data_IF_893398785449
#
_entry.id   IF_893398785449
#
_cell.length_a   1.000
_cell.length_b   1.000
_cell.length_c   1.000
_cell.angle_alpha   90.00
_cell.angle_beta   90.00
_cell.angle_gamma   90.00
#
_symmetry.space_group_name_H-M   'P 1'
#
loop_
_entity.id
_entity.type
_entity.pdbx_description
1 polymer ?
#
# COMPACT_ATOMS: atom_id res chain seq x y z
N UNK A 1 -12.46 53.45 61.82
CA UNK A 1 -12.37 52.56 60.14
C UNK A 1 -10.81 52.33 59.77
N UNK A 2 -10.53 50.86 60.32
CA UNK A 2 -9.41 50.59 59.62
C UNK A 2 -9.26 50.28 58.55
N UNK A 3 -8.38 51.14 57.32
CA UNK A 3 -8.51 50.37 55.45
C UNK A 3 -7.42 49.14 55.24
N UNK A 4 -7.85 48.39 55.30
CA UNK A 4 -7.10 46.65 55.50
C UNK A 4 -6.30 47.13 53.90
N UNK A 5 -5.04 46.96 53.49
CA UNK A 5 -4.65 47.23 52.08
C UNK A 5 -4.42 45.83 52.07
N UNK A 6 -5.12 45.15 51.13
CA UNK A 6 -4.55 43.91 50.69
C UNK A 6 -3.20 43.90 49.94
N UNK A 7 -1.89 43.04 50.43
CA UNK A 7 -1.09 43.19 49.29
C UNK A 7 -0.83 42.08 48.59
N UNK A 8 -1.13 42.23 47.16
CA UNK A 8 -1.15 41.01 46.22
C UNK A 8 0.49 40.54 46.22
N UNK A 9 1.12 39.46 46.44
CA UNK A 9 2.25 39.57 45.75
C UNK A 9 2.20 38.95 44.58
N UNK A 10 3.33 39.56 43.77
CA UNK A 10 3.89 39.24 42.32
C UNK A 10 4.49 38.04 42.35
N UNK A 11 3.87 37.02 42.21
CA UNK A 11 4.86 35.83 42.01
C UNK A 11 5.12 35.78 40.93
N UNK A 12 6.63 36.31 40.46
CA UNK A 12 6.95 36.43 39.35
C UNK A 12 7.21 34.85 38.51
N UNK A 13 6.38 34.49 37.46
CA UNK A 13 6.61 33.41 36.57
C UNK A 13 7.88 33.44 35.77
N UNK A 14 9.05 32.83 36.32
CA UNK A 14 10.36 32.40 36.31
C UNK A 14 10.03 31.32 35.12
N UNK A 15 10.08 31.71 34.03
CA UNK A 15 10.27 30.48 32.61
C UNK A 15 10.56 29.04 33.53
N UNK A 16 9.66 27.85 33.60
CA UNK A 16 9.84 26.68 33.16
C UNK A 16 9.80 26.31 31.77
N UNK A 17 10.63 27.10 31.12
CA UNK A 17 10.98 26.43 29.71
C UNK A 17 11.95 25.11 29.99
N UNK A 18 10.60 24.07 30.13
CA UNK A 18 10.73 22.87 30.13
C UNK A 18 11.29 22.53 28.51
N UNK A 19 12.40 22.37 28.06
CA UNK A 19 13.47 21.72 27.21
C UNK A 19 12.82 20.34 27.22
N UNK A 20 11.32 20.71 26.28
CA UNK A 20 11.15 19.57 24.72
C UNK A 20 12.19 19.10 24.54
N UNK A 21 13.12 18.18 25.15
CA UNK A 21 14.28 17.36 24.15
C UNK A 21 13.07 16.68 22.98
N UNK A 22 12.66 17.10 21.98
CA UNK A 22 12.10 16.68 20.88
C UNK A 22 13.66 15.51 21.45
N UNK A 23 12.92 14.56 21.42
CA UNK A 23 13.78 12.94 21.15
C UNK A 23 13.15 13.19 19.84
N UNK A 24 14.36 13.37 18.79
CA UNK A 24 14.52 13.01 17.52
C UNK A 24 14.90 11.56 18.05
N UNK A 25 13.79 10.17 18.10
CA UNK A 25 14.40 9.61 17.55
C UNK A 25 14.66 9.78 16.20
N UNK A 26 16.59 9.26 16.39
CA UNK A 26 17.29 9.18 15.52
C UNK A 26 16.65 7.74 14.59
N UNK A 27 16.17 8.66 13.17
CA UNK A 27 16.14 8.34 11.82
C UNK A 27 17.62 7.46 11.51
N UNK A 28 18.33 7.58 12.37
CA UNK A 28 19.81 7.55 12.15
C UNK A 28 20.06 5.76 12.58
N UNK A 29 19.35 5.07 13.94
CA UNK A 29 19.38 3.89 13.88
C UNK A 29 18.55 2.75 13.50
N UNK A 30 17.52 3.58 12.47
CA UNK A 30 16.96 2.70 11.53
C UNK A 30 17.82 2.74 10.01
N UNK A 31 18.50 3.29 9.39
CA UNK A 31 19.17 3.36 8.78
C UNK A 31 20.68 2.87 8.72
N UNK A 32 20.99 2.89 10.10
CA UNK A 32 22.50 2.22 10.44
C UNK A 32 21.92 0.49 10.38
N UNK A 33 21.06 0.29 10.81
CA UNK A 33 20.67 -1.53 10.70
C UNK A 33 20.04 -2.02 9.45
N UNK A 34 21.38 -2.47 8.63
CA UNK A 34 20.93 -2.76 7.63
C UNK A 34 19.90 -3.41 7.18
N UNK A 35 18.82 -3.28 7.74
CA UNK A 35 17.13 -3.37 7.96
C UNK A 35 16.81 -3.51 6.68
N UNK A 36 17.08 -2.49 6.11
CA UNK A 36 16.36 -2.46 4.29
C UNK A 36 18.10 -1.55 3.54
N UNK A 37 18.65 -2.99 3.53
CA UNK A 37 19.57 -2.89 2.11
C UNK A 37 18.33 -3.28 1.19
N UNK A 38 17.89 -2.39 0.27
CA UNK A 38 17.23 -2.12 -0.34
C UNK A 38 18.18 -0.89 -1.38
N UNK A 39 18.39 -1.00 -2.54
CA UNK A 39 18.30 -0.71 -3.56
C UNK A 39 18.26 1.26 -3.59
N UNK A 40 18.80 1.89 -3.30
CA UNK A 40 18.39 3.35 -3.80
C UNK A 40 18.03 3.19 -4.92
N UNK A 41 16.60 3.33 -4.97
CA UNK A 41 16.40 3.88 -6.36
C UNK A 41 16.47 4.72 -7.14
N UNK A 42 17.46 6.06 -6.93
CA UNK A 42 17.40 6.88 -7.78
C UNK A 42 17.62 6.06 -9.30
N UNK A 43 18.10 4.90 -9.78
CA UNK A 43 18.42 5.11 -10.89
C UNK A 43 17.63 3.69 -11.39
N UNK A 44 16.86 3.11 -10.86
CA UNK A 44 16.90 1.77 -11.62
C UNK A 44 15.02 1.45 -10.95
N UNK A 45 14.17 2.24 -10.70
CA UNK A 45 12.63 1.55 -10.28
C UNK A 45 12.07 2.98 -9.88
N UNK A 46 11.32 2.91 -11.01
CA UNK A 46 10.41 3.94 -11.11
C UNK A 46 11.02 5.53 -10.39
N UNK A 47 11.81 5.76 -9.93
CA UNK A 47 12.14 6.80 -9.73
C UNK A 47 11.78 7.42 -8.06
N UNK A 48 11.02 6.71 -7.61
CA UNK A 48 10.59 7.25 -6.47
C UNK A 48 11.80 6.88 -5.38
N UNK A 49 12.07 6.56 -4.43
CA UNK A 49 12.77 5.97 -2.94
C UNK A 49 11.99 5.64 -2.56
N UNK A 50 12.23 4.13 -1.90
CA UNK A 50 11.66 3.57 -1.10
C UNK A 50 10.96 3.91 0.05
N UNK A 51 11.54 4.49 0.73
CA UNK A 51 11.07 5.70 1.75
C UNK A 51 9.94 6.31 1.87
N UNK A 52 9.63 6.77 0.72
CA UNK A 52 8.68 7.30 0.07
C UNK A 52 7.80 7.26 -0.30
N UNK A 53 7.39 5.82 0.35
CA UNK A 53 6.10 4.99 -0.16
C UNK A 53 4.59 5.73 0.32
N UNK A 54 4.92 6.68 1.24
CA UNK A 54 3.70 7.67 1.32
C UNK A 54 3.26 8.22 0.00
N UNK A 55 3.71 8.11 -0.87
CA UNK A 55 3.86 9.23 -2.56
C UNK A 55 3.93 8.06 -3.43
N UNK A 56 3.69 6.71 -3.18
CA UNK A 56 3.93 5.82 -4.09
C UNK A 56 3.02 6.02 -4.86
N UNK A 57 1.70 7.01 -5.06
CA UNK A 57 0.91 7.15 -6.33
C UNK A 57 1.01 8.53 -7.32
N UNK A 58 2.71 8.98 -6.64
CA UNK A 58 3.41 9.65 -7.95
C UNK A 58 3.70 9.03 -9.06
N UNK A 59 3.78 7.67 -8.88
CA UNK A 59 4.39 6.60 -10.10
C UNK A 59 3.33 6.51 -11.09
N UNK A 60 2.32 6.55 -10.86
CA UNK A 60 1.00 6.67 -11.81
C UNK A 60 0.91 7.42 -12.46
N UNK A 61 1.90 8.90 -11.82
CA UNK A 61 1.72 10.19 -13.16
C UNK A 61 2.59 10.06 -14.79
N UNK A 62 3.11 8.92 -14.28
CA UNK A 62 4.28 8.80 -15.20
C UNK A 62 3.85 7.74 -16.65
N UNK A 63 4.09 8.98 -17.43
CA UNK A 63 3.51 8.57 -18.89
C UNK A 63 4.51 7.44 -19.86
N UNK A 64 4.06 6.40 -20.35
CA UNK A 64 4.14 5.05 -20.67
C UNK A 64 3.28 5.03 -22.19
N UNK A 65 4.53 4.59 -23.68
CA UNK A 65 3.73 4.10 -24.72
C UNK A 65 3.71 2.64 -25.06
N UNK A 66 2.53 2.20 -24.97
CA UNK A 66 2.05 0.61 -24.83
C UNK A 66 0.89 0.69 -26.38
N UNK A 67 1.24 -0.41 -27.14
CA UNK A 67 0.00 -0.69 -27.93
C UNK A 67 -1.31 -1.65 -27.01
N UNK A 68 -2.53 -0.97 -27.70
CA UNK A 68 -3.68 -1.56 -27.26
C UNK A 68 -4.68 -1.61 -29.08
N UNK A 69 -5.69 -2.35 -28.66
CA UNK A 69 -6.41 -2.55 -29.73
C UNK A 69 -7.31 -1.22 -29.96
N UNK A 70 -7.16 -1.06 -31.37
CA UNK A 70 -8.25 0.20 -31.99
C UNK A 70 -9.52 0.34 -31.55
N UNK A 71 -10.01 1.30 -31.71
CA UNK A 71 -11.54 1.22 -31.18
C UNK A 71 -11.97 0.77 -32.85
N UNK A 72 -11.58 1.04 -33.37
CA UNK A 72 -11.97 0.92 -35.23
C UNK A 72 -11.43 -0.26 -35.66
N UNK A 73 -11.66 -1.39 -36.67
CA UNK A 73 -10.67 -2.19 -37.43
C UNK A 73 -10.33 -1.74 -38.36
N UNK A 74 -8.93 -2.59 -38.68
CA UNK A 74 -8.17 -2.32 -39.89
C UNK A 74 -9.50 -2.10 -41.25
N UNK A 75 -9.79 -1.27 -41.90
CA UNK A 75 -10.71 -0.71 -42.95
C UNK A 75 -10.56 -2.12 -44.41
N UNK A 76 -9.69 -2.76 -44.29
CA UNK A 76 -9.22 -3.10 -45.47
C UNK A 76 -9.25 -4.62 -45.13
N UNK A 77 -9.25 -5.55 -43.87
CA UNK A 77 -8.77 -6.70 -43.53
C UNK A 77 -10.32 -7.09 -42.36
N UNK A 78 -10.77 -6.20 -42.11
CA UNK A 78 -11.93 -6.40 -40.70
C UNK A 78 -11.39 -6.34 -39.31
N UNK A 79 -9.96 -6.65 -39.27
CA UNK A 79 -9.33 -7.22 -38.36
C UNK A 79 -8.98 -6.14 -37.29
N UNK A 80 -8.88 -6.60 -35.83
CA UNK A 80 -8.93 -5.59 -34.77
C UNK A 80 -7.47 -5.27 -35.18
N UNK A 81 -7.18 -3.79 -34.62
CA UNK A 81 -5.50 -3.03 -34.88
C UNK A 81 -4.79 -2.42 -33.71
N UNK A 82 -3.65 -2.87 -33.60
CA UNK A 82 -2.65 -2.67 -32.61
C UNK A 82 -2.23 -0.77 -32.58
N UNK A 83 -2.57 -0.17 -32.08
CA UNK A 83 -2.40 1.19 -32.53
C UNK A 83 -1.65 1.48 -30.49
N UNK A 84 -0.35 2.40 -31.27
CA UNK A 84 0.64 3.15 -29.95
C UNK A 84 -0.38 4.13 -29.09
N UNK A 85 -0.26 4.11 -28.02
CA UNK A 85 -1.22 5.60 -27.24
C UNK A 85 0.07 5.74 -25.91
N UNK A 86 0.11 6.93 -25.64
CA UNK A 86 1.13 7.59 -24.64
C UNK A 86 0.63 7.66 -23.50
N UNK A 87 -0.29 6.97 -22.63
CA UNK A 87 -0.89 7.68 -21.36
C UNK A 87 -0.01 7.36 -20.43
N UNK A 88 -0.83 8.08 -19.51
CA UNK A 88 -0.27 7.38 -17.53
C UNK A 88 -0.51 6.54 -17.27
N UNK A 89 0.36 5.96 -16.43
CA UNK A 89 -0.21 4.21 -15.51
C UNK A 89 -1.75 4.39 -15.17
N UNK A 90 -1.85 5.80 -14.42
CA UNK A 90 -3.61 6.17 -14.25
C UNK A 90 -4.41 5.55 -15.33
N UNK A 91 -4.33 5.88 -16.35
CA UNK A 91 -4.97 5.47 -17.32
C UNK A 91 -4.72 3.94 -17.96
N UNK A 92 -3.48 3.82 -17.89
CA UNK A 92 -3.27 2.01 -18.30
C UNK A 92 -3.85 1.25 -17.93
N UNK A 93 -4.32 1.29 -16.53
CA UNK A 93 -4.67 0.90 -15.36
C UNK A 93 -6.40 0.98 -15.04
N UNK A 94 -6.72 1.69 -16.35
CA UNK A 94 -8.23 2.05 -16.05
C UNK A 94 -8.69 2.64 -14.76
N UNK A 95 -7.81 3.66 -13.79
CA UNK A 95 -8.66 3.77 -12.89
C UNK A 95 -9.44 5.14 -12.96
N UNK A 96 -10.61 4.67 -11.79
CA UNK A 96 -11.91 5.51 -11.49
C UNK A 96 -11.76 5.93 -10.54
N UNK A 97 -12.31 7.42 -10.40
CA UNK A 97 -12.31 8.33 -9.20
C UNK A 97 -13.53 8.36 -8.75
N UNK A 98 -13.90 8.29 -7.65
CA UNK A 98 -14.73 8.02 -5.96
C UNK A 98 -14.63 8.88 -4.63
N UNK A 99 -15.64 8.84 -4.27
CA UNK A 99 -15.58 9.19 -3.04
C UNK A 99 -16.21 8.00 -2.20
N UNK A 100 -15.39 8.06 -0.84
CA UNK A 100 -15.78 6.88 0.26
C UNK A 100 -17.12 7.23 0.72
N UNK A 101 -18.04 6.25 0.35
CA UNK A 101 -19.52 6.43 1.29
C UNK A 101 -19.47 5.70 2.42
N UNK A 102 -18.60 4.43 3.01
CA UNK A 102 -18.68 3.76 3.78
C UNK A 102 -17.46 3.20 4.14
N UNK A 103 -16.93 3.09 5.44
CA UNK A 103 -15.71 2.15 5.98
C UNK A 103 -16.29 0.72 6.49
N UNK A 104 -16.49 -0.42 6.29
CA UNK A 104 -16.71 -1.48 6.69
C UNK A 104 -16.12 -2.20 7.97
N UNK A 105 -15.09 -2.39 7.16
CA UNK A 105 -13.61 -2.79 8.06
C UNK A 105 -12.17 -2.67 7.78
N UNK A 106 -11.46 -2.89 8.18
CA UNK A 106 -9.68 -2.51 7.97
C UNK A 106 -9.28 -2.85 6.44
N UNK A 107 -10.50 -3.82 5.64
CA UNK A 107 -10.06 -3.76 4.00
C UNK A 107 -11.09 -3.55 3.24
N UNK A 108 -12.26 -3.18 3.31
CA UNK A 108 -13.75 -3.16 2.55
C UNK A 108 -14.23 -2.02 2.72
N UNK A 109 -14.32 -1.35 1.80
CA UNK A 109 -14.99 0.16 1.64
C UNK A 109 -16.18 0.24 0.65
N UNK A 110 -17.00 0.96 0.44
CA UNK A 110 -18.34 1.53 0.07
C UNK A 110 -17.39 2.79 -0.94
N UNK A 111 -17.55 2.85 -1.51
CA UNK A 111 -17.33 4.03 -3.01
C UNK A 111 -18.32 4.42 -3.95
N UNK A 112 -18.53 5.60 -4.01
CA UNK A 112 -19.56 6.46 -4.99
C UNK A 112 -18.50 6.45 -5.93
N UNK A 113 -18.94 6.16 -7.28
CA UNK A 113 -17.79 6.54 -8.37
C UNK A 113 -18.33 7.57 -9.07
N UNK A 114 -17.51 8.83 -9.57
CA UNK A 114 -17.62 9.89 -9.41
C UNK A 114 -16.64 10.44 -10.92
N UNK A 115 -15.60 9.18 -11.59
CA UNK A 115 -15.17 9.73 -12.74
C UNK A 115 -14.87 8.18 -13.35
N UNK A 116 -15.33 8.21 -14.33
CA UNK A 116 -14.97 6.70 -14.80
C UNK A 116 -13.90 7.01 -15.33
N UNK A 117 -12.90 5.44 -16.21
CA UNK A 117 -11.95 5.34 -16.67
C UNK A 117 -11.90 5.91 -17.86
N UNK A 118 -10.35 6.43 -18.15
CA UNK A 118 -10.46 7.32 -19.58
C UNK A 118 -10.30 6.24 -20.89
N UNK A 119 -10.95 5.98 -21.74
CA UNK A 119 -11.12 5.25 -22.77
C UNK A 119 -9.91 5.35 -23.99
N UNK A 120 -9.12 3.90 -23.29
CA UNK A 120 -7.70 3.80 -24.42
C UNK A 120 -8.12 2.47 -25.52
N UNK A 121 -8.33 2.66 -26.66
CA UNK A 121 -8.31 2.11 -27.80
C UNK A 121 -9.88 1.51 -27.40
N UNK A 122 -10.18 0.45 -27.62
CA UNK A 122 -11.74 -0.54 -27.33
C UNK A 122 -12.01 -0.52 -26.21
N UNK A 123 -10.72 -0.31 -25.30
CA UNK A 123 -11.79 -0.80 -23.59
C UNK A 123 -13.28 0.16 -23.55
N UNK A 124 -13.84 -0.45 -22.54
CA UNK A 124 -15.25 0.09 -22.38
C UNK A 124 -15.83 -0.41 -21.19
N UNK A 125 -16.25 0.13 -20.21
CA UNK A 125 -16.95 -0.58 -18.93
C UNK A 125 -18.56 -0.11 -18.87
N UNK A 126 -19.30 -1.37 -17.87
CA UNK A 126 -20.14 -0.90 -17.92
C UNK A 126 -20.81 -0.33 -16.65
N UNK A 127 -19.86 0.29 -15.73
CA UNK A 127 -19.89 1.42 -15.13
C UNK A 127 -20.49 3.09 -15.03
N UNK A 128 -21.16 3.23 -14.34
CA UNK A 128 -21.85 4.88 -14.62
C UNK A 128 -21.40 5.29 -13.11
N UNK A 129 -21.57 6.82 -13.74
CA UNK A 129 -21.24 7.84 -12.85
C UNK A 129 -22.15 8.10 -11.10
N UNK A 130 -21.86 7.82 -10.07
CA UNK A 130 -23.13 7.68 -9.47
C UNK A 130 -23.36 6.06 -8.58
N UNK A 131 -22.55 4.91 -9.50
CA UNK A 131 -22.78 4.04 -8.58
C UNK A 131 -21.91 3.70 -7.36
N UNK A 132 -22.61 3.36 -7.01
CA UNK A 132 -21.58 2.99 -5.63
C UNK A 132 -20.99 1.17 -5.64
N UNK A 133 -20.01 1.22 -5.27
CA UNK A 133 -19.28 -0.15 -5.49
C UNK A 133 -18.60 -0.47 -4.05
N UNK A 134 -18.76 -2.13 -4.22
CA UNK A 134 -18.08 -2.37 -2.69
C UNK A 134 -16.73 -2.91 -2.87
N UNK A 135 -15.96 -2.51 -2.29
CA UNK A 135 -14.06 -2.72 -2.89
C UNK A 135 -13.93 -4.14 -1.69
N UNK A 136 -12.99 -4.84 -2.22
CA UNK A 136 -11.78 -5.35 -1.42
C UNK A 136 -10.44 -5.12 -1.41
N UNK A 137 -10.26 -4.25 -0.62
CA UNK A 137 -8.71 -3.60 -0.73
C UNK A 137 -7.46 -4.91 -0.93
N UNK A 138 -6.54 -4.92 -1.58
CA UNK A 138 -5.74 -6.31 -2.11
C UNK A 138 -4.67 -6.08 -0.89
N UNK A 139 -3.54 -7.23 -0.91
CA UNK A 139 -2.18 -6.95 -0.38
C UNK A 139 -2.14 -6.28 1.01
N UNK A 140 -3.25 -6.83 1.43
CA UNK A 140 -3.88 -6.57 3.14
C UNK A 140 -4.91 -7.64 3.77
N UNK A 141 -4.47 -7.73 4.79
CA UNK A 141 -5.65 -8.47 5.21
C UNK A 141 -5.76 -8.27 7.19
N UNK A 142 -6.65 -7.28 7.37
CA UNK A 142 -7.24 -7.25 8.53
C UNK A 142 -7.89 -8.55 9.43
N UNK A 143 -7.99 -7.96 10.84
CA UNK A 143 -8.29 -8.42 11.74
C UNK A 143 -10.48 -8.68 11.49
N UNK A 144 -11.03 -9.74 11.43
CA UNK A 144 -12.16 -10.26 11.13
C UNK A 144 -12.93 -9.26 12.20
N UNK A 145 -14.19 -8.04 12.43
CA UNK A 145 -15.01 -7.83 13.03
C UNK A 145 -16.33 -9.20 12.61
N UNK A 146 -16.72 -9.59 12.24
CA UNK A 146 -17.84 -10.72 11.45
C UNK A 146 -17.16 -11.53 10.65
N UNK A 147 -17.52 -12.85 10.65
CA UNK A 147 -17.62 -13.90 9.76
C UNK A 147 -18.85 -14.66 9.63
N UNK A 148 -19.63 -14.35 8.28
CA UNK A 148 -20.60 -15.17 7.86
C UNK A 148 -20.95 -16.56 8.80
N UNK A 149 -21.88 -17.19 9.62
CA UNK A 149 -21.81 -17.83 10.37
C UNK A 149 -21.08 -18.59 11.30
N UNK A 150 -20.11 -17.69 11.73
CA UNK A 150 -19.41 -18.16 13.08
C UNK A 150 -19.31 -17.27 13.94
N UNK A 151 -18.91 -17.55 15.29
CA UNK A 151 -19.04 -16.39 16.04
C UNK A 151 -17.48 -15.93 16.38
N UNK A 152 -16.90 -15.13 15.62
CA UNK A 152 -15.40 -14.31 15.80
C UNK A 152 -15.34 -14.24 17.50
N UNK A 153 -13.71 -14.42 17.56
CA UNK A 153 -13.07 -14.73 18.85
C UNK A 153 -13.29 -13.55 19.24
N UNK A 154 -13.10 -12.65 20.63
CA UNK A 154 -13.24 -11.82 20.81
C UNK A 154 -12.10 -10.71 20.98
N UNK A 155 -11.01 -11.11 21.25
CA UNK A 155 -9.78 -11.25 21.11
C UNK A 155 -9.79 -10.22 20.00
N UNK A 156 -9.74 -10.93 18.65
CA UNK A 156 -9.85 -10.53 17.35
C UNK A 156 -10.63 -9.96 16.92
N UNK A 157 -11.52 -9.84 17.17
CA UNK A 157 -12.38 -8.60 17.51
C UNK A 157 -12.55 -7.29 17.65
N UNK A 158 -11.42 -7.52 19.22
CA UNK A 158 -11.12 -6.33 19.49
C UNK A 158 -10.18 -5.36 18.56
N UNK A 159 -9.23 -6.53 18.84
CA UNK A 159 -7.99 -5.79 17.31
C UNK A 159 -8.84 -5.33 15.95
N UNK A 160 -9.91 -5.89 15.61
CA UNK A 160 -10.39 -5.43 14.59
C UNK A 160 -11.02 -4.63 14.66
N UNK A 161 -11.83 -3.95 15.53
CA UNK A 161 -12.44 -3.03 16.11
C UNK A 161 -11.30 -1.56 15.98
N UNK A 162 -10.05 -1.76 16.09
CA UNK A 162 -8.84 -0.86 16.36
C UNK A 162 -8.26 -1.00 14.94
N UNK A 163 -7.71 -2.02 14.30
CA UNK A 163 -7.74 -1.72 12.59
C UNK A 163 -9.01 -0.76 11.36
N UNK A 164 -10.22 -0.99 11.94
CA UNK A 164 -11.41 -0.28 11.30
C UNK A 164 -11.34 1.14 11.57
N UNK A 165 -10.86 1.63 13.12
CA UNK A 165 -10.73 2.78 13.40
C UNK A 165 -9.62 3.55 13.16
N UNK A 166 -8.79 2.59 12.68
CA UNK A 166 -7.44 3.57 11.86
C UNK A 166 -7.52 3.60 10.47
N UNK A 167 -8.39 2.41 9.57
CA UNK A 167 -8.66 2.32 8.75
C UNK A 167 -9.80 4.06 8.25
N UNK A 168 -10.73 4.06 8.96
CA UNK A 168 -11.81 5.08 9.05
C UNK A 168 -10.80 6.67 9.34
N UNK A 169 -9.76 6.54 9.83
CA UNK A 169 -9.14 7.76 10.35
C UNK A 169 -7.59 7.99 8.60
N UNK A 170 -7.93 7.10 8.28
CA UNK A 170 -6.91 7.16 6.89
C UNK A 170 -8.36 7.81 5.50
N UNK A 171 -9.62 7.19 5.70
CA UNK A 171 -10.01 7.58 4.12
C UNK A 171 -11.79 7.72 5.41
N UNK A 172 -12.05 8.73 6.11
CA UNK A 172 -13.67 9.18 6.74
C UNK A 172 -14.51 9.26 5.17
N UNK A 173 -15.35 9.35 5.57
CA UNK A 173 -16.90 9.63 4.76
C UNK A 173 -16.64 10.36 4.02
N UNK A 174 -16.68 10.68 2.56
CA UNK A 174 -16.21 11.98 2.12
C UNK A 174 -14.84 12.05 1.29
N UNK A 175 -13.81 11.22 1.74
CA UNK A 175 -12.22 11.21 1.27
C UNK A 175 -12.51 10.81 -0.38
N UNK A 176 -12.19 11.74 -0.75
CA UNK A 176 -12.12 11.42 -2.32
C UNK A 176 -10.51 10.21 -2.76
N UNK A 177 -11.16 9.37 -3.28
CA UNK A 177 -10.26 8.57 -4.03
C UNK A 177 -10.24 8.16 -5.23
N UNK A 178 -8.91 7.91 -5.97
CA UNK A 178 -8.64 6.90 -6.83
C UNK A 178 -8.10 4.90 -6.75
N UNK A 179 -8.95 4.89 -8.01
CA UNK A 179 -9.34 2.91 -7.47
C UNK A 179 -8.54 2.64 -8.89
N UNK A 180 -7.57 1.21 -8.75
CA UNK A 180 -7.19 0.71 -9.35
C UNK A 180 -7.04 -0.54 -9.34
N UNK A 181 -7.98 -1.55 -9.97
CA UNK A 181 -8.46 -2.96 -10.30
C UNK A 181 -7.47 -3.47 -11.53
N UNK A 182 -6.89 -4.80 -10.97
CA UNK A 182 -6.27 -5.54 -12.21
C UNK A 182 -7.23 -6.02 -13.07
N UNK A 183 -8.45 -6.05 -12.85
CA UNK A 183 -9.50 -6.32 -13.92
C UNK A 183 -11.22 -6.25 -12.95
N UNK A 184 -11.82 -4.82 -13.67
CA UNK A 184 -12.82 -4.52 -13.03
C UNK A 184 -14.24 -5.59 -13.14
N UNK A 185 -14.00 -6.54 -13.96
CA UNK A 185 -15.03 -7.56 -13.90
C UNK A 185 -14.71 -8.51 -12.92
N UNK A 186 -13.89 -8.80 -12.33
CA UNK A 186 -13.63 -9.57 -11.48
C UNK A 186 -13.73 -9.32 -9.86
N UNK A 187 -15.03 -10.17 -9.35
CA UNK A 187 -14.94 -9.68 -7.51
C UNK A 187 -14.81 -10.93 -6.77
N UNK A 188 -14.09 -10.84 -5.52
CA UNK A 188 -14.17 -11.51 -4.67
C UNK A 188 -15.41 -12.02 -3.87
N UNK A 189 -16.40 -12.55 -3.42
CA UNK A 189 -17.66 -12.68 -3.61
C UNK A 189 -18.52 -11.79 -4.06
N UNK A 190 -19.36 -10.21 -3.22
CA UNK A 190 -19.95 -9.57 -3.93
C UNK A 190 -19.09 -8.22 -4.32
N UNK A 191 -17.81 -8.19 -3.74
CA UNK A 191 -16.52 -7.28 -3.75
C UNK A 191 -15.64 -6.83 -4.77
N UNK A 192 -15.54 -6.21 -5.59
CA UNK A 192 -14.62 -5.62 -6.71
C UNK A 192 -13.23 -5.46 -5.93
N UNK A 193 -12.11 -6.40 -6.34
CA UNK A 193 -10.70 -5.69 -5.61
C UNK A 193 -10.39 -5.04 -6.57
N UNK A 194 -9.61 -3.97 -5.88
CA UNK A 194 -9.17 -2.58 -6.21
C UNK A 194 -8.33 -2.09 -5.43
N UNK A 195 -7.04 -1.45 -5.66
CA UNK A 195 -6.24 -0.70 -4.69
C UNK A 195 -6.73 0.44 -4.92
N UNK A 196 -6.60 1.49 -3.58
CA UNK A 196 -7.03 2.70 -3.71
C UNK A 196 -5.97 3.60 -2.94
N UNK A 197 -5.96 4.69 -3.39
CA UNK A 197 -5.63 5.96 -3.47
C UNK A 197 -6.20 7.25 -2.85
N UNK A 198 -5.29 7.77 -2.46
CA UNK A 198 -6.22 9.04 -1.33
C UNK A 198 -5.25 10.08 -1.38
N UNK A 199 -5.20 11.20 -0.55
CA UNK A 199 -4.98 12.30 -0.34
C UNK A 199 -4.75 13.32 -1.59
N UNK A 200 -3.96 14.34 -1.60
CA UNK A 200 -3.63 14.90 -2.13
C UNK A 200 -2.88 14.69 -3.34
N UNK A 201 -3.66 14.91 -4.59
CA UNK A 201 -3.03 14.13 -5.48
C UNK A 201 -3.01 12.68 -6.08
N UNK A 202 -4.09 11.97 -4.87
CA UNK A 202 -3.93 10.57 -4.85
C UNK A 202 -2.90 10.33 -4.61
N UNK A 203 -1.80 10.72 -3.96
CA UNK A 203 -0.58 10.09 -3.81
C UNK A 203 0.08 9.10 -2.81
N UNK A 204 -0.99 8.91 -1.81
CA UNK A 204 -1.20 8.16 -0.86
C UNK A 204 -1.83 6.38 -1.27
N UNK A 205 -1.21 5.32 -0.94
CA UNK A 205 -2.01 4.14 -1.21
C UNK A 205 -2.49 4.10 0.30
N UNK A 206 -3.33 3.32 -0.09
CA UNK A 206 -4.80 2.71 1.38
C UNK A 206 -3.31 1.37 2.22
N UNK A 207 -3.02 0.41 1.06
CA UNK A 207 -2.50 -0.96 1.84
C UNK A 207 -1.12 -0.41 2.32
N UNK A 208 -0.68 0.56 2.03
CA UNK A 208 0.47 0.95 2.11
C UNK A 208 0.74 1.77 3.76
N UNK A 209 -0.11 2.35 4.01
CA UNK A 209 -0.23 3.04 4.92
C UNK A 209 -1.03 2.34 6.21
N UNK A 210 -1.80 1.15 6.17
CA UNK A 210 -2.29 0.19 7.20
C UNK A 210 -1.04 -0.43 7.33
N UNK A 211 -0.37 -1.13 6.32
CA UNK A 211 0.83 -1.74 6.82
C UNK A 211 1.90 -0.67 7.55
N UNK A 212 2.41 0.42 6.99
CA UNK A 212 3.08 1.38 7.79
C UNK A 212 2.51 1.59 9.21
N UNK A 213 1.24 1.70 9.31
CA UNK A 213 0.94 2.31 10.56
C UNK A 213 0.22 0.77 11.30
N UNK A 214 0.93 -0.52 11.05
CA UNK A 214 1.42 -1.40 11.71
C UNK A 214 0.05 -2.08 11.97
N UNK A 215 -1.50 -1.81 11.86
CA UNK A 215 -2.64 -2.37 12.05
C UNK A 215 -2.75 -3.43 11.24
N UNK A 216 -2.06 -3.97 10.50
CA UNK A 216 -2.66 -5.06 9.83
C UNK A 216 -0.92 -6.20 8.95
N UNK A 217 -1.48 -7.43 8.91
CA UNK A 217 -0.26 -7.73 8.05
C UNK A 217 -0.65 -8.24 6.33
N UNK A 218 0.55 -8.11 5.74
CA UNK A 218 0.42 -8.01 4.18
C UNK A 218 0.00 -9.56 3.58
N UNK A 219 -1.20 -9.64 2.78
CA UNK A 219 -1.56 -10.82 1.93
C UNK A 219 -1.07 -10.90 0.75
N UNK A 220 -0.68 -11.35 0.29
CA UNK A 220 0.64 -11.35 -1.20
C UNK A 220 -0.89 -12.98 -1.17
N UNK A 221 -2.27 -13.43 -1.98
CA UNK A 221 -1.83 -14.46 -2.36
C UNK A 221 -1.30 -14.93 -3.70
N UNK A 222 -1.20 -16.23 -3.25
CA UNK A 222 -0.13 -16.63 -4.72
C UNK A 222 1.13 -15.95 -4.27
N UNK A 223 1.97 -16.36 -2.91
CA UNK A 223 3.38 -15.39 -2.85
C UNK A 223 4.47 -15.55 -3.40
N UNK A 224 4.41 -16.72 -4.10
CA UNK A 224 5.71 -17.00 -5.15
C UNK A 224 5.30 -16.64 -6.74
N UNK A 225 4.10 -16.11 -7.14
CA UNK A 225 3.47 -15.91 -8.28
C UNK A 225 3.55 -14.75 -8.44
N UNK A 226 3.73 -13.42 -7.45
CA UNK A 226 3.39 -12.23 -7.05
C UNK A 226 4.73 -12.36 -7.40
N UNK A 227 6.30 -12.74 -6.21
CA UNK A 227 6.93 -12.63 -6.39
C UNK A 227 8.22 -12.72 -7.71
N UNK A 228 7.31 -13.97 -8.39
CA UNK A 228 7.97 -14.66 -9.78
C UNK A 228 7.42 -13.34 -10.69
N UNK A 229 6.77 -12.74 -11.02
CA UNK A 229 5.92 -12.18 -11.95
C UNK A 229 6.53 -10.88 -11.18
N UNK A 230 7.18 -10.15 -10.11
CA UNK A 230 7.85 -8.95 -10.26
C UNK A 230 9.12 -9.54 -10.76
N UNK A 231 9.61 -10.65 -10.63
CA UNK A 231 11.29 -10.96 -11.17
C UNK A 231 11.40 -10.70 -12.34
N UNK A 232 10.36 -11.14 -13.44
CA UNK A 232 9.98 -11.91 -14.39
C UNK A 232 10.22 -10.43 -15.12
N UNK A 233 9.22 -9.20 -14.27
CA UNK A 233 9.07 -7.88 -15.11
C UNK A 233 10.13 -6.62 -14.30
N UNK A 234 11.13 -7.35 -13.69
CA UNK A 234 11.88 -6.45 -12.85
C UNK A 234 12.17 -5.18 -13.85
N UNK A 235 13.46 -5.78 -14.54
CA UNK A 235 14.21 -5.60 -16.01
C UNK A 235 13.29 -4.49 -17.42
N UNK A 236 12.18 -4.67 -17.10
CA UNK A 236 11.48 -4.36 -17.66
C UNK A 236 11.20 -2.89 -18.08
N UNK A 237 11.71 -1.75 -19.14
CA UNK A 237 11.05 -0.50 -18.82
C UNK A 237 9.51 -0.12 -18.42
N UNK A 238 8.78 -1.11 -18.89
CA UNK A 238 7.37 -0.16 -18.74
C UNK A 238 6.77 -1.90 -17.95
N UNK A 239 6.30 -1.33 -16.75
CA UNK A 239 5.46 -2.39 -15.96
C UNK A 239 4.16 -2.31 -16.82
N UNK A 240 3.87 -3.81 -16.82
CA UNK A 240 2.56 -4.02 -17.91
C UNK A 240 1.48 -4.40 -16.40
N UNK A 241 1.85 -4.77 -14.95
CA UNK A 241 1.04 -5.27 -13.79
C UNK A 241 1.23 -4.08 -12.97
N UNK A 242 -0.16 -3.78 -12.57
CA UNK A 242 0.30 -2.55 -11.39
C UNK A 242 1.21 -3.11 -9.88
N UNK A 243 1.10 -4.51 -9.68
CA UNK A 243 1.56 -5.14 -8.68
C UNK A 243 3.02 -4.93 -8.77
N UNK A 244 3.42 -4.81 -10.34
CA UNK A 244 4.63 -4.56 -10.53
C UNK A 244 5.61 -3.25 -9.50
N UNK A 245 4.44 -2.60 -9.72
CA UNK A 245 4.70 -0.91 -9.52
C UNK A 245 4.85 -0.68 -8.05
N UNK A 246 4.14 -1.71 -7.57
CA UNK A 246 3.99 -1.15 -6.18
C UNK A 246 4.31 -2.34 -4.40
N UNK A 247 4.26 -3.53 -5.17
CA UNK A 247 5.24 -4.23 -4.31
C UNK A 247 6.65 -3.73 -3.35
N UNK A 248 7.45 -2.74 -4.02
CA UNK A 248 8.49 -2.48 -3.31
C UNK A 248 8.10 -1.94 -1.92
N UNK A 249 7.25 -1.28 -2.23
CA UNK A 249 6.92 0.01 -1.35
C UNK A 249 6.11 -0.55 0.09
N UNK A 250 5.13 -1.51 -0.74
CA UNK A 250 4.31 -2.23 0.46
C UNK A 250 5.00 -3.16 1.34
N UNK A 251 6.46 -4.07 0.51
CA UNK A 251 7.21 -4.27 1.73
C UNK A 251 8.23 -3.29 2.38
N UNK A 252 8.46 -2.30 2.30
CA UNK A 252 9.30 -1.12 2.72
C UNK A 252 8.12 -1.03 3.75
N UNK A 253 6.94 -0.40 3.42
CA UNK A 253 6.06 0.12 4.03
C UNK A 253 5.85 -1.04 5.33
N UNK A 254 5.43 -2.11 5.05
CA UNK A 254 5.37 -2.97 6.40
C UNK A 254 6.68 -3.19 7.07
N UNK A 255 7.66 -3.27 6.68
CA UNK A 255 9.14 -3.53 7.53
C UNK A 255 9.50 -1.91 8.34
N UNK A 256 9.18 -0.97 7.71
CA UNK A 256 8.92 0.22 8.99
C UNK A 256 8.08 0.55 9.79
N UNK A 257 6.61 0.12 9.67
CA UNK A 257 5.92 -0.48 10.84
C UNK A 257 6.55 -1.14 12.13
N UNK A 258 6.98 -2.31 11.61
CA UNK A 258 7.36 -3.17 12.57
C UNK A 258 8.72 -2.73 13.27
N UNK A 259 9.78 -1.35 12.27
CA UNK A 259 10.68 -1.36 13.22
C UNK A 259 10.59 -0.27 13.68
N UNK A 260 9.61 0.83 13.50
CA UNK A 260 9.16 2.15 14.24
C UNK A 260 7.73 1.61 15.32
N UNK A 261 7.81 0.50 15.54
CA UNK A 261 6.64 -0.07 16.64
C UNK A 261 5.21 0.65 16.50
N UNK A 262 4.81 0.55 15.39
CA UNK A 262 3.63 1.00 15.08
C UNK A 262 2.51 0.17 15.46
N UNK A 263 1.35 0.83 15.70
CA UNK A 263 0.13 0.38 15.86
C UNK A 263 0.59 -0.48 16.73
N UNK A 264 0.28 -2.19 15.96
CA UNK A 264 -0.51 -3.32 17.10
C UNK A 264 1.10 -3.76 17.77
N UNK A 265 2.26 -3.43 16.77
CA UNK A 265 3.39 -3.69 17.11
C UNK A 265 4.21 -2.43 18.60
N UNK A 266 3.42 -1.34 18.72
CA UNK A 266 3.60 -0.72 19.71
C UNK A 266 3.84 -1.30 21.06
N UNK A 267 2.58 -2.40 21.30
CA UNK A 267 2.29 -3.36 22.97
C UNK A 267 1.68 -4.31 22.88
N UNK A 268 1.29 -4.26 21.59
CA UNK A 268 0.24 -5.84 21.62
C UNK A 268 1.30 -7.12 21.30
N UNK A 269 1.72 -6.77 19.87
CA UNK A 269 2.76 -7.69 19.35
C UNK A 269 4.08 -7.42 19.02
N UNK A 270 4.93 -8.76 19.51
CA UNK A 270 6.46 -8.05 19.46
C UNK A 270 7.42 -8.08 18.47
N UNK A 271 6.52 -8.88 17.27
CA UNK A 271 6.86 -9.72 15.55
C UNK A 271 5.35 -9.69 15.03
N UNK A 272 5.78 -10.16 13.99
CA UNK A 272 4.60 -10.32 12.77
C UNK A 272 4.29 -11.73 13.13
N UNK A 273 5.26 -12.38 13.52
CA UNK A 273 4.36 -14.12 13.81
C UNK A 273 3.18 -14.17 15.13
N UNK A 274 4.06 -13.02 16.18
CA UNK A 274 2.97 -13.49 17.31
C UNK A 274 1.29 -12.46 16.29
N UNK A 275 1.90 -11.84 15.92
CA UNK A 275 0.45 -10.87 15.25
C UNK A 275 -0.65 -11.91 14.39
N UNK A 276 0.32 -12.97 13.68
CA UNK A 276 -0.50 -13.14 12.55
C UNK A 276 -0.99 -14.56 13.38
N UNK A 277 -0.77 -15.19 14.39
CA UNK A 277 -1.01 -15.66 15.49
C UNK A 277 -2.41 -16.05 15.94
N UNK A 278 -2.73 -14.59 15.89
CA UNK A 278 -4.10 -13.92 16.71
C UNK A 278 -4.75 -13.72 15.16
N UNK A 279 -4.71 -14.15 13.70
CA UNK A 279 -5.79 -14.37 13.12
C UNK A 279 -6.28 -15.56 13.40
N UNK A 280 -7.70 -15.87 14.06
CA UNK A 280 -8.11 -17.21 14.74
C UNK A 280 -8.85 -18.01 13.44
N UNK A 281 -9.58 -16.20 13.11
CA UNK A 281 -10.98 -16.61 12.34
C UNK A 281 -10.52 -17.04 10.59
N UNK A 282 -9.90 -16.71 10.22
CA UNK A 282 -8.93 -16.81 8.86
C UNK A 282 -8.68 -18.46 9.02
N UNK A 283 -8.03 -19.10 10.08
CA UNK A 283 -7.31 -20.75 10.03
C UNK A 283 -5.80 -20.60 9.29
N UNK A 284 -5.47 -19.45 8.94
CA UNK A 284 -4.05 -19.75 7.87
C UNK A 284 -3.59 -18.50 8.84
N UNK A 285 -1.77 -18.81 8.79
CA UNK A 285 -0.88 -18.01 8.82
C UNK A 285 -0.18 -17.22 7.67
N UNK A 286 -1.06 -15.93 7.82
CA UNK A 286 -0.95 -15.02 6.73
C UNK A 286 0.80 -14.47 7.01
N UNK A 287 1.93 -14.75 7.64
CA UNK A 287 2.83 -14.39 7.63
C UNK A 287 4.13 -15.55 6.92
N UNK A 288 3.56 -16.83 6.53
CA UNK A 288 4.01 -17.37 5.68
C UNK A 288 3.87 -17.33 4.34
N UNK A 289 2.60 -16.35 3.79
CA UNK A 289 2.55 -15.93 2.35
C UNK A 289 3.49 -14.92 2.70
N UNK A 290 3.83 -13.73 3.50
CA UNK A 290 4.71 -12.22 3.49
C UNK A 290 6.08 -12.68 3.75
N UNK A 291 6.42 -13.73 3.89
CA UNK A 291 8.00 -14.25 4.61
C UNK A 291 8.85 -13.59 3.28
N UNK A 292 8.42 -13.40 1.82
CA UNK A 292 9.50 -12.77 0.81
C UNK A 292 9.58 -11.37 0.61
N UNK A 293 8.93 -10.37 1.41
CA UNK A 293 8.64 -9.05 1.60
C UNK A 293 9.61 -9.06 3.17
N UNK A 294 9.52 -10.07 4.14
CA UNK A 294 9.86 -9.30 5.74
C UNK A 294 11.88 -9.25 5.71
N UNK A 295 11.58 -8.36 6.22
CA UNK A 295 13.31 -8.34 6.11
C UNK A 295 14.30 -9.12 7.39
N UNK A 296 15.70 -9.58 6.84
CA UNK A 296 16.21 -10.13 7.48
C UNK A 296 16.41 -10.47 9.19
N UNK A 297 15.68 -9.05 9.84
CA UNK A 297 15.77 -8.96 11.00
C UNK A 297 14.46 -9.13 11.42
N UNK A 298 13.24 -9.40 10.91
CA UNK A 298 12.23 -9.84 11.50
C UNK A 298 11.98 -11.11 11.58
N UNK A 299 12.28 -11.79 10.14
CA UNK A 299 12.25 -13.12 9.66
C UNK A 299 12.78 -14.10 10.64
N UNK A 300 12.31 -15.23 11.23
CA UNK A 300 12.57 -16.40 11.57
C UNK A 300 13.86 -17.03 10.73
N UNK A 301 13.28 -17.05 9.51
CA UNK A 301 14.11 -17.98 8.53
C UNK A 301 15.63 -17.33 8.13
N UNK A 302 16.48 -18.12 7.43
CA UNK A 302 17.67 -17.48 6.73
C UNK A 302 16.97 -16.49 5.38
N UNK A 303 17.77 -15.44 5.45
CA UNK A 303 17.34 -14.40 4.60
C UNK A 303 18.68 -14.85 2.88
N UNK A 304 18.00 -14.94 2.00
CA UNK A 304 19.12 -15.27 0.87
C UNK A 304 18.29 -14.24 -0.67
N UNK A 305 19.46 -13.96 -1.09
CA UNK A 305 18.94 -13.13 -2.83
C UNK A 305 17.76 -14.26 -3.47
N UNK A 306 17.07 -15.42 -3.37
CA UNK A 306 16.07 -16.13 -3.74
C UNK A 306 14.92 -16.02 -2.66
N UNK A 307 14.92 -15.57 -1.55
CA UNK A 307 14.01 -15.93 -0.91
C UNK A 307 13.48 -14.27 0.04
N UNK A 308 14.20 -13.54 -0.29
CA UNK A 308 13.70 -12.37 0.27
C UNK A 308 14.02 -10.79 -0.95
N UNK A 309 12.96 -10.04 -1.43
CA UNK A 309 12.42 -9.18 -2.29
C UNK A 309 13.92 -7.85 -2.16
N UNK A 310 14.38 -7.64 -1.52
CA UNK A 310 15.37 -6.41 -1.40
C UNK A 310 16.38 -6.90 -1.60
N UNK A 311 17.05 -8.16 -1.24
CA UNK A 311 18.40 -9.01 -1.48
C UNK A 311 18.07 -9.13 -2.72
N UNK A 312 17.03 -9.73 -3.41
CA UNK A 312 16.86 -10.12 -4.65
C UNK A 312 17.24 -8.79 -5.72
N UNK A 313 16.61 -7.48 -5.54
CA UNK A 313 16.52 -5.97 -6.05
C UNK A 313 17.90 -5.51 -6.41
N UNK A 314 18.29 -6.00 -5.32
CA UNK A 314 19.94 -5.36 -4.61
C UNK A 314 20.77 -5.97 -5.21
N UNK A 315 20.57 -7.73 -6.08
CA UNK A 315 21.42 -8.79 -6.82
C UNK A 315 21.60 -7.80 -7.87
N UNK A 316 19.85 -7.99 -8.45
CA UNK A 316 19.85 -7.75 -9.68
C UNK A 316 20.35 -5.95 -10.40
N UNK A 317 20.35 -5.25 -9.43
CA UNK A 317 20.66 -3.78 -10.06
C UNK A 317 21.99 -3.63 -9.94
N UNK A 318 22.64 -4.79 -9.46
CA UNK A 318 24.23 -4.74 -9.31
C UNK A 318 23.93 -6.01 -10.97
N UNK A 319 23.42 -6.49 -11.35
CA UNK A 319 23.67 -7.18 -12.56
C UNK A 319 23.22 -6.19 -13.73
N UNK A 320 22.69 -5.40 -13.14
CA UNK A 320 22.12 -4.28 -14.27
C UNK A 320 22.86 -3.13 -14.42
N UNK A 321 23.58 -2.87 -13.58
CA UNK A 321 24.82 -1.64 -13.66
C UNK A 321 26.34 -2.57 -14.02
N UNK A 322 26.13 -3.55 -13.70
CA UNK A 322 27.84 -4.23 -14.71
C UNK A 322 26.92 -4.30 -15.77
N UNK A 323 26.28 -4.42 -16.49
CA UNK A 323 26.09 -5.38 -18.23
C UNK A 323 25.71 -6.43 -18.07
N UNK A 324 25.36 -7.11 -16.90
CA UNK A 324 25.04 -8.43 -16.99
C UNK A 324 23.51 -8.75 -17.18
N UNK A 325 23.03 -7.98 -17.14
CA UNK A 325 21.79 -8.31 -17.55
C UNK A 325 21.42 -6.39 -17.95
N UNK A 326 20.25 -6.62 -19.13
CA UNK A 326 19.91 -5.45 -19.09
C UNK A 326 18.45 -4.74 -19.44
N UNK A 327 18.40 -3.55 -19.58
CA UNK A 327 16.92 -3.15 -19.46
C UNK A 327 16.28 -3.70 -20.60
N UNK A 328 14.89 -4.22 -20.83
CA UNK A 328 13.52 -4.64 -21.99
C UNK A 328 13.15 -3.64 -22.12
N UNK A 329 12.80 -2.91 -23.18
CA UNK A 329 11.78 -2.22 -24.06
C UNK A 329 10.30 -2.97 -23.29
#
# INVERSE_FOLDING_TARGET
MKKLKLLIPIVSISSLMSSFSLLSVSCTDYEKTKLLEHPDNKEGFNGLPLKEYSKVGKLLNQKVTQKAQSEKPDPQTGLPMLKEYTETYWDWFHSMEGEITKVVDGDTVYARITKLPKKIGNYSTTFKVGDIIKLRIPSIDTFEEHVPGQEVDPVEKAYALRDHAFAESLIPVGTKVRMVSPNWSSKTYDRYVADLFFGENFERNFSTEMLAGGYTLPRLPWNHEYLASFRANYNKKIKEMFTDLILPYLAYAFNDGIAKKRGFYKKDFKNPYEFSANYKSHGTSLISESEGILSSKFSKYKKTKENQLFRWIQHTNKLLQSNKLKWED
#
